data_IF_637440232450
#
_entry.id   IF_637440232450
#
_cell.length_a   1.000
_cell.length_b   1.000
_cell.length_c   1.000
_cell.angle_alpha   90.00
_cell.angle_beta   90.00
_cell.angle_gamma   90.00
#
_symmetry.space_group_name_H-M   'P 1'
#
loop_
_entity.id
_entity.type
_entity.pdbx_description
1 polymer ?
#
# COMPACT_ATOMS: atom_id res chain seq x y z
N UNK A 1 -9.08 0.23 2.88
CA UNK A 1 -8.18 0.84 3.25
C UNK A 1 -8.17 1.86 3.30
N UNK A 2 -7.51 2.94 3.55
CA UNK A 2 -6.90 4.40 3.73
C UNK A 2 -5.49 4.81 3.22
N UNK A 3 -5.33 5.42 2.10
CA UNK A 3 -3.88 5.52 1.91
C UNK A 3 -3.55 6.90 2.63
N UNK A 4 -2.81 7.08 3.23
CA UNK A 4 -1.97 8.40 3.94
C UNK A 4 -1.02 9.14 3.50
N UNK A 5 -0.66 10.25 3.19
CA UNK A 5 0.41 11.28 2.89
C UNK A 5 1.26 11.55 4.26
N UNK A 6 1.79 10.55 4.71
CA UNK A 6 2.91 10.79 6.12
C UNK A 6 3.05 12.54 5.93
N UNK A 7 3.47 13.09 5.48
CA UNK A 7 4.37 14.32 5.36
C UNK A 7 2.94 15.61 5.35
N UNK A 8 2.30 14.75 5.15
CA UNK A 8 0.88 16.33 4.97
C UNK A 8 -0.57 15.72 5.95
N UNK A 9 -0.39 14.72 6.29
CA UNK A 9 -1.45 13.80 7.09
C UNK A 9 -2.81 13.86 6.13
N UNK A 10 -2.79 14.03 4.93
CA UNK A 10 -4.10 14.24 4.16
C UNK A 10 -3.92 12.42 3.56
N UNK A 11 -5.45 12.36 3.26
CA UNK A 11 -5.92 11.14 3.00
C UNK A 11 -5.92 11.08 1.40
N UNK A 12 -5.36 10.03 0.60
CA UNK A 12 -4.84 9.76 -1.02
C UNK A 12 -5.99 9.50 -1.56
N UNK A 13 -6.72 8.25 -0.82
CA UNK A 13 -7.59 7.23 -1.32
C UNK A 13 -8.34 6.49 -0.43
N UNK A 14 -9.45 6.12 -0.10
CA UNK A 14 -10.12 4.99 0.89
C UNK A 14 -10.89 4.15 0.13
N UNK A 15 -10.41 2.75 0.72
CA UNK A 15 -11.13 1.53 -0.37
C UNK A 15 -11.90 0.96 1.20
N UNK A 16 -13.37 1.02 1.20
CA UNK A 16 -14.40 0.57 2.09
C UNK A 16 -14.63 -0.50 1.51
N UNK A 17 -14.09 -1.82 2.54
CA UNK A 17 -14.67 -3.48 1.23
C UNK A 17 -16.01 -3.72 2.21
N UNK A 18 -16.98 -4.91 1.70
CA UNK A 18 -17.59 -5.38 2.80
C UNK A 18 -16.63 -6.34 3.52
N UNK A 19 -17.47 -6.69 4.48
CA UNK A 19 -16.55 -7.43 5.90
C UNK A 19 -16.39 -8.76 5.55
N UNK A 20 -16.85 -9.73 4.54
CA UNK A 20 -16.17 -10.94 4.10
C UNK A 20 -15.45 -10.77 3.02
N UNK A 21 -14.68 -9.79 2.58
CA UNK A 21 -13.74 -9.64 1.74
C UNK A 21 -12.33 -9.68 2.44
N UNK A 22 -11.23 -10.23 2.02
CA UNK A 22 -10.32 -10.56 2.56
C UNK A 22 -8.98 -9.27 2.70
N UNK A 23 -8.73 -9.29 3.74
CA UNK A 23 -8.15 -8.11 4.45
C UNK A 23 -6.68 -7.89 3.24
N UNK A 24 -6.40 -9.27 1.88
CA UNK A 24 -5.15 -9.28 1.70
C UNK A 24 -5.43 -8.90 -0.05
N UNK A 25 -6.85 -9.16 -0.05
CA UNK A 25 -7.33 -8.70 -1.52
C UNK A 25 -7.03 -7.61 -2.11
N UNK A 26 -6.50 -7.17 -3.32
CA UNK A 26 -6.38 -6.16 -4.50
C UNK A 26 -5.25 -4.86 -3.55
N UNK A 27 -4.45 -5.35 -2.62
CA UNK A 27 -3.37 -4.36 -1.67
C UNK A 27 -2.81 -3.33 -2.81
N UNK A 28 -2.37 -4.31 -4.20
CA UNK A 28 -1.40 -3.83 -4.94
C UNK A 28 -2.32 -2.87 -5.88
N UNK A 29 -3.50 -2.76 -6.35
CA UNK A 29 -4.82 -2.42 -6.85
C UNK A 29 -4.45 -1.52 -6.81
N UNK A 30 -4.55 -1.26 -4.65
CA UNK A 30 -5.34 0.46 -4.11
C UNK A 30 -3.99 1.13 -3.94
N UNK A 31 -2.88 0.31 -3.78
CA UNK A 31 -1.37 1.40 -4.21
C UNK A 31 -1.29 1.93 -5.03
N UNK A 32 -2.01 1.17 -5.85
CA UNK A 32 -1.68 2.44 -7.28
C UNK A 32 -2.51 3.14 -7.25
N UNK A 33 -4.14 3.18 -7.07
CA UNK A 33 -4.87 3.86 -6.99
C UNK A 33 -4.46 5.03 -6.27
N UNK A 34 -3.66 4.95 -5.44
CA UNK A 34 -3.10 6.17 -4.26
C UNK A 34 -2.02 6.85 -5.42
N UNK A 35 -1.84 6.07 -6.00
CA UNK A 35 -0.41 6.82 -6.57
C UNK A 35 -1.25 8.08 -8.00
N UNK A 36 -2.02 7.12 -8.22
CA UNK A 36 -2.45 7.92 -9.24
C UNK A 36 -3.63 8.92 -8.87
N UNK A 37 -3.74 9.32 -7.67
CA UNK A 37 -4.73 10.44 -7.13
C UNK A 37 -3.33 11.29 -6.71
N UNK A 38 -2.11 11.20 -6.90
CA UNK A 38 -1.22 12.09 -6.63
C UNK A 38 -1.54 13.21 -7.90
N UNK A 39 -0.64 14.44 -7.23
CA UNK A 39 -0.58 15.28 -8.76
C UNK A 39 1.04 14.38 -9.87
N UNK A 40 -0.21 15.06 -11.07
CA UNK A 40 0.59 14.60 -12.28
C UNK A 40 2.36 14.85 -11.56
N UNK A 41 3.34 13.84 -12.07
CA UNK A 41 4.87 14.23 -12.00
C UNK A 41 5.30 13.91 -10.73
N UNK A 42 4.46 13.47 -9.47
CA UNK A 42 4.83 12.69 -8.29
C UNK A 42 4.79 11.29 -8.35
N UNK A 43 5.82 10.88 -7.46
CA UNK A 43 5.51 9.63 -7.52
C UNK A 43 5.51 9.28 -5.78
N UNK A 44 5.66 8.25 -5.66
CA UNK A 44 5.37 7.30 -4.42
C UNK A 44 7.10 6.88 -4.02
N UNK A 45 7.84 7.44 -3.53
CA UNK A 45 9.34 6.93 -2.96
C UNK A 45 9.08 6.08 -2.00
N UNK A 46 8.41 5.86 -0.73
CA UNK A 46 8.22 5.48 0.42
C UNK A 46 6.83 4.83 0.66
N UNK A 47 6.99 3.87 0.95
CA UNK A 47 5.46 2.57 1.27
C UNK A 47 5.81 2.05 2.52
N UNK A 48 4.66 2.44 3.28
CA UNK A 48 4.73 1.61 4.83
C UNK A 48 3.27 0.84 4.45
N UNK A 49 3.50 -0.23 4.91
CA UNK A 49 1.95 -1.18 5.25
C UNK A 49 2.07 -1.90 6.40
N UNK A 50 0.92 -2.40 6.50
CA UNK A 50 1.32 -3.52 7.73
C UNK A 50 0.57 -4.86 6.76
N UNK A 51 0.84 -5.72 7.83
CA UNK A 51 1.07 -7.35 7.46
C UNK A 51 -0.22 -7.94 6.74
N UNK A 52 -1.41 -7.14 6.12
CA UNK A 52 -2.13 -7.66 4.96
C UNK A 52 -1.29 -7.55 3.56
N UNK A 53 -0.37 -6.39 3.42
CA UNK A 53 0.16 -6.08 2.81
C UNK A 53 1.34 -6.74 2.14
N UNK A 54 1.90 -7.63 3.33
CA UNK A 54 2.87 -8.62 2.94
C UNK A 54 2.72 -9.41 1.88
N UNK A 55 2.86 -9.44 0.50
CA UNK A 55 2.43 -9.76 -0.78
C UNK A 55 3.26 -9.96 -1.99
N UNK A 56 3.79 -10.94 -2.19
CA UNK A 56 5.40 -11.02 -3.37
C UNK A 56 5.26 -9.71 -3.90
N UNK A 57 3.59 -9.76 -4.92
CA UNK A 57 3.69 -8.80 -6.15
C UNK A 57 3.64 -7.41 -5.69
N UNK A 58 3.51 -6.86 -4.36
CA UNK A 58 3.34 -5.44 -3.80
C UNK A 58 5.41 -5.40 -3.48
N UNK A 59 5.62 -6.20 -2.56
CA UNK A 59 7.43 -6.06 -3.19
C UNK A 59 8.17 -5.86 -4.29
N UNK A 60 7.81 -6.81 -5.46
CA UNK A 60 8.17 -6.68 -6.70
C UNK A 60 8.09 -5.20 -7.59
N UNK A 61 6.65 -4.58 -6.94
CA UNK A 61 6.21 -3.80 -7.67
C UNK A 61 7.15 -2.53 -7.12
N UNK A 62 7.94 -2.29 -5.52
CA UNK A 62 8.69 -1.38 -5.01
C UNK A 62 9.64 -1.74 -6.04
N UNK A 63 10.64 -2.59 -5.88
CA UNK A 63 11.61 -2.84 -6.63
C UNK A 63 11.60 -2.48 -7.64
N UNK A 64 10.66 -2.99 -8.55
CA UNK A 64 10.53 -2.11 -10.25
C UNK A 64 10.41 -1.15 -10.39
N UNK A 65 9.80 0.09 -9.29
CA UNK A 65 9.74 1.14 -9.18
C UNK A 65 10.34 2.15 -7.84
N UNK A 66 11.51 1.44 -8.35
CA UNK A 66 12.21 2.41 -6.81
C UNK A 66 11.49 3.32 -5.26
N UNK A 67 10.84 2.17 -5.00
CA UNK A 67 10.08 2.73 -3.94
C UNK A 67 10.85 2.01 -2.45
N UNK A 68 11.56 2.77 -1.66
CA UNK A 68 11.71 2.41 -0.14
C UNK A 68 10.35 1.59 0.39
N UNK A 69 10.60 0.56 1.56
CA UNK A 69 9.50 0.22 1.57
C UNK A 69 9.68 -0.49 3.27
N UNK A 70 8.72 -0.75 3.76
CA UNK A 70 8.23 -0.99 5.36
C UNK A 70 7.22 -1.42 5.53
N UNK A 71 7.11 -3.31 5.67
CA UNK A 71 6.34 -4.27 5.83
C UNK A 71 6.12 -4.82 7.00
N UNK A 72 5.11 -4.49 7.62
CA UNK A 72 5.35 -5.48 9.14
C UNK A 72 5.16 -6.93 8.30
N UNK A 73 6.32 -7.73 9.09
CA UNK A 73 6.10 -9.01 8.96
C UNK A 73 4.78 -9.40 9.65
N UNK A 74 4.42 -10.83 9.09
CA UNK A 74 3.68 -12.13 10.01
C UNK A 74 4.29 -12.83 10.30
N UNK A 75 4.92 -13.03 11.53
CA UNK A 75 5.83 -14.09 11.95
C UNK A 75 4.47 -15.36 12.12
N UNK A 76 5.11 -16.21 11.69
CA UNK A 76 4.21 -17.61 12.41
C UNK A 76 4.51 -18.05 13.52
N UNK A 77 3.06 -18.13 14.19
CA UNK A 77 3.13 -18.80 15.96
C UNK A 77 4.01 -20.26 15.27
N UNK A 78 4.75 -20.74 16.13
CA UNK A 78 5.53 -22.15 15.41
C UNK A 78 4.86 -22.67 17.23
#
# INVERSE_FOLDING_TARGET
MVGHIAQTGQIVATDFRAGNVSPNTDNLGFIKTCQDALPKDTNIKKLRIDAAGYQASIIDYCFENDIEFSIRAKMPIS
#
